data_IF_418820667351
#
_entry.id   IF_418820667351
#
_cell.length_a   1.000
_cell.length_b   1.000
_cell.length_c   1.000
_cell.angle_alpha   90.00
_cell.angle_beta   90.00
_cell.angle_gamma   90.00
#
_symmetry.space_group_name_H-M   'P 1'
#
loop_
_entity.id
_entity.type
_entity.pdbx_description
1 polymer ?
#
# COMPACT_ATOMS: atom_id res chain seq x y z
N UNK A 1 -25.24 4.05 13.04
CA UNK A 1 -24.35 4.62 11.78
C UNK A 1 -24.38 6.49 12.26
N UNK A 2 -24.86 6.89 12.92
CA UNK A 2 -24.72 7.77 13.23
C UNK A 2 -23.42 8.37 14.06
N UNK A 3 -22.93 7.26 15.35
CA UNK A 3 -21.55 7.12 15.83
C UNK A 3 -20.62 7.38 15.17
N UNK A 4 -20.60 6.52 14.08
CA UNK A 4 -19.44 6.35 12.90
C UNK A 4 -19.54 7.69 12.12
N UNK A 5 -20.45 7.88 11.90
CA UNK A 5 -20.30 9.81 11.27
C UNK A 5 -19.73 10.55 12.16
N UNK A 6 -19.76 10.41 13.35
CA UNK A 6 -19.68 11.74 14.45
C UNK A 6 -18.08 11.42 14.23
N UNK A 7 -17.65 10.24 14.35
CA UNK A 7 -15.79 10.51 14.91
C UNK A 7 -15.33 10.60 13.32
N UNK A 8 -15.50 9.95 12.32
CA UNK A 8 -15.01 10.31 10.89
C UNK A 8 -15.21 11.95 10.57
N UNK A 9 -16.28 12.75 10.87
CA UNK A 9 -16.19 13.84 10.70
C UNK A 9 -15.68 14.89 11.64
N UNK A 10 -15.00 13.99 13.05
CA UNK A 10 -14.14 14.81 13.78
C UNK A 10 -12.59 15.03 13.14
N UNK A 11 -12.10 14.10 12.17
CA UNK A 11 -11.27 13.63 11.15
C UNK A 11 -10.76 14.49 10.44
N UNK A 12 -11.73 15.17 9.79
CA UNK A 12 -11.98 15.44 8.40
C UNK A 12 -11.52 17.05 8.57
N UNK A 13 -10.41 17.59 8.48
CA UNK A 13 -9.87 18.86 8.54
C UNK A 13 -8.42 19.00 8.20
N UNK A 14 -7.70 19.25 6.60
CA UNK A 14 -6.68 19.32 6.53
C UNK A 14 -5.74 18.36 5.89
N UNK A 15 -5.57 18.26 4.94
CA UNK A 15 -4.25 17.43 4.22
C UNK A 15 -3.71 16.84 5.41
N UNK A 16 -3.46 16.29 6.41
CA UNK A 16 -2.64 15.22 7.17
C UNK A 16 -2.73 13.80 6.68
N UNK A 17 -1.61 13.15 5.86
CA UNK A 17 -1.24 12.12 6.15
C UNK A 17 -1.50 11.20 7.38
N UNK A 18 -3.00 10.68 7.82
CA UNK A 18 -2.84 9.87 8.89
C UNK A 18 -1.82 9.08 9.84
N UNK A 19 -1.02 9.27 10.40
CA UNK A 19 -0.18 7.36 10.71
C UNK A 19 -0.83 6.92 11.48
N UNK A 20 -1.06 5.33 10.83
CA UNK A 20 -1.94 4.82 11.75
C UNK A 20 -1.18 3.38 12.09
N UNK A 21 -1.62 2.82 13.19
CA UNK A 21 -1.53 1.60 13.93
C UNK A 21 -1.95 0.29 12.70
N UNK A 22 -1.26 -0.98 13.05
CA UNK A 22 -1.88 -2.46 11.85
C UNK A 22 -3.56 -2.66 12.21
N UNK A 23 -4.14 -2.47 13.61
CA UNK A 23 -5.67 -2.36 13.72
C UNK A 23 -6.57 -1.28 12.45
N UNK A 24 -5.89 -0.62 12.57
CA UNK A 24 -6.73 0.62 11.43
C UNK A 24 -6.36 -0.15 9.62
N UNK A 25 -5.82 -0.86 9.05
CA UNK A 25 -5.28 -1.85 8.35
C UNK A 25 -7.07 -2.45 8.13
N UNK A 26 -7.23 -3.40 9.02
CA UNK A 26 -8.73 -4.28 8.91
C UNK A 26 -9.68 -3.38 8.24
N UNK A 27 -9.59 -2.59 9.01
CA UNK A 27 -10.98 -1.58 9.09
C UNK A 27 -10.95 -0.62 7.63
N UNK A 28 -10.22 -0.32 6.87
CA UNK A 28 -9.67 0.21 5.57
C UNK A 28 -10.50 -0.82 4.71
N UNK A 29 -9.40 -1.84 4.87
CA UNK A 29 -10.17 -2.88 3.70
C UNK A 29 -11.41 -3.40 3.84
N UNK A 30 -12.26 -3.61 5.62
CA UNK A 30 -13.39 -3.63 5.15
C UNK A 30 -14.24 -2.61 5.13
N UNK A 31 -13.80 -1.30 4.68
CA UNK A 31 -14.52 -0.43 4.40
C UNK A 31 -14.61 -0.53 2.73
N UNK A 32 -13.66 -0.67 2.25
CA UNK A 32 -13.33 -0.94 0.73
C UNK A 32 -13.83 -2.25 0.02
N UNK A 33 -13.91 -3.14 0.57
CA UNK A 33 -14.93 -4.26 0.59
C UNK A 33 -16.80 -4.15 0.37
N UNK A 34 -16.88 -3.19 1.53
CA UNK A 34 -17.94 -3.24 1.55
C UNK A 34 -18.69 -1.91 0.57
N UNK A 35 -17.92 -1.32 -0.24
CA UNK A 35 -17.82 -1.09 -1.41
C UNK A 35 -17.70 -1.51 -2.69
N UNK A 36 -16.90 -2.60 -3.02
CA UNK A 36 -16.40 -3.31 -4.08
C UNK A 36 -16.65 -4.82 -4.28
N UNK A 37 -16.55 -5.35 -5.13
CA UNK A 37 -16.69 -6.89 -4.83
C UNK A 37 -15.21 -7.26 -5.24
N UNK A 38 -14.73 -8.87 -4.73
CA UNK A 38 -14.00 -8.84 -4.43
C UNK A 38 -12.40 -9.05 -5.73
N UNK A 39 -13.46 -9.71 -6.71
CA UNK A 39 -13.18 -9.88 -8.08
C UNK A 39 -13.22 -8.37 -9.01
N UNK A 40 -13.54 -7.45 -8.25
CA UNK A 40 -13.70 -5.94 -8.93
C UNK A 40 -12.44 -5.01 -8.20
N UNK A 41 -11.58 -5.90 -6.92
CA UNK A 41 -10.28 -4.94 -7.18
C UNK A 41 -9.17 -5.43 -7.34
N UNK A 42 -8.56 -4.66 -7.70
CA UNK A 42 -7.11 -5.02 -7.81
C UNK A 42 -6.11 -4.38 -7.35
N UNK A 43 -4.93 -5.45 -6.50
CA UNK A 43 -4.09 -4.79 -5.66
C UNK A 43 -2.51 -4.45 -6.74
N UNK A 44 -2.65 -3.05 -6.85
CA UNK A 44 -0.79 -2.84 -7.45
C UNK A 44 -0.04 -2.68 -6.54
N UNK A 45 0.70 -3.50 -6.23
CA UNK A 45 2.08 -3.43 -5.12
C UNK A 45 3.17 -2.91 -5.86
N UNK A 46 3.61 -2.01 -5.22
CA UNK A 46 4.78 -0.94 -6.13
C UNK A 46 6.06 -1.09 -5.23
N UNK A 47 6.98 -1.51 -5.84
CA UNK A 47 8.35 -1.44 -5.72
C UNK A 47 9.20 -2.94 -6.09
N UNK A 48 10.79 -2.87 -5.90
CA UNK A 48 11.44 -3.73 -6.49
C UNK A 48 12.15 -4.54 -5.47
N UNK A 49 12.31 -6.34 -6.19
CA UNK A 49 13.19 -7.29 -5.32
C UNK A 49 14.60 -6.88 -5.28
N UNK A 50 15.28 -5.45 -5.12
CA UNK A 50 16.37 -5.29 -5.50
C UNK A 50 17.04 -4.61 -4.67
N UNK A 51 16.21 -4.08 -3.68
CA UNK A 51 16.84 -2.75 -2.67
C UNK A 51 15.25 -3.41 -1.72
N UNK A 52 15.97 -3.71 -0.41
CA UNK A 52 15.32 -4.30 0.80
C UNK A 52 14.26 -3.23 1.51
N UNK A 53 13.81 -2.36 1.78
CA UNK A 53 13.36 -1.11 1.78
C UNK A 53 12.21 -1.30 0.91
N UNK A 54 12.64 -1.63 -0.51
CA UNK A 54 11.34 -0.90 -1.43
C UNK A 54 10.96 -2.64 -2.07
N UNK A 55 11.09 -3.41 -1.17
CA UNK A 55 10.78 -4.99 -1.42
C UNK A 55 9.19 -5.06 -0.84
N UNK A 56 8.46 -3.88 -0.69
CA UNK A 56 7.63 -4.21 0.19
C UNK A 56 6.16 -4.79 -0.26
N UNK A 57 6.08 -3.82 -1.52
CA UNK A 57 5.02 -4.32 -2.88
C UNK A 57 5.20 -5.81 -3.02
N UNK A 58 6.21 -6.14 -3.47
CA UNK A 58 6.38 -7.41 -4.50
C UNK A 58 6.48 -8.37 -2.99
N UNK A 59 7.03 -7.85 -1.93
CA UNK A 59 6.18 -9.16 -0.93
C UNK A 59 5.01 -9.22 -0.71
N UNK A 60 4.46 -8.15 -0.58
CA UNK A 60 3.22 -8.03 0.19
C UNK A 60 1.61 -8.35 -1.08
N UNK A 61 2.51 -8.63 -2.42
CA UNK A 61 1.75 -8.88 -3.82
C UNK A 61 2.44 -10.66 -3.61
N UNK A 62 3.20 -11.44 -3.39
CA UNK A 62 3.08 -12.72 -3.54
C UNK A 62 2.70 -13.30 -2.18
N UNK A 63 2.34 -12.43 -1.25
CA UNK A 63 1.76 -13.12 0.21
C UNK A 63 0.23 -12.73 -0.30
N UNK A 64 -0.22 -11.76 -0.55
CA UNK A 64 -1.94 -11.90 -1.18
C UNK A 64 -2.26 -13.08 -2.28
N UNK A 65 -1.07 -13.18 -3.09
CA UNK A 65 -1.60 -14.49 -3.79
C UNK A 65 -1.55 -15.46 -3.15
N UNK A 66 -0.63 -16.00 -1.77
CA UNK A 66 -0.82 -16.73 -1.33
C UNK A 66 -1.81 -17.36 -0.14
N UNK A 67 -2.92 -16.08 0.03
CA UNK A 67 -4.19 -16.14 0.50
C UNK A 67 -5.13 -16.13 -0.32
N UNK A 68 -4.53 -16.61 -1.36
CA UNK A 68 -5.82 -16.75 -2.72
C UNK A 68 -6.63 -15.20 -3.25
N UNK A 69 -5.92 -14.16 -3.09
CA UNK A 69 -6.38 -12.92 -3.70
C UNK A 69 -5.80 -12.81 -5.23
N UNK A 70 -6.53 -12.92 -6.36
CA UNK A 70 -6.96 -13.36 -7.28
C UNK A 70 -6.01 -12.43 -8.71
N UNK A 71 -7.29 -11.03 -8.24
CA UNK A 71 -6.37 -9.63 -9.14
C UNK A 71 -4.73 -8.96 -8.18
N UNK A 72 -3.94 -9.15 -8.71
CA UNK A 72 -2.96 -8.99 -7.65
C UNK A 72 -1.29 -8.78 -9.08
N UNK A 73 -1.33 -7.61 -8.67
CA UNK A 73 -0.03 -6.78 -9.63
C UNK A 73 1.32 -6.36 -8.66
N UNK A 74 2.28 -7.09 -9.39
CA UNK A 74 3.41 -6.69 -8.21
C UNK A 74 3.71 -7.70 -7.47
N UNK A 75 4.30 -8.76 -7.80
CA UNK A 75 5.07 -10.09 -6.60
C UNK A 75 6.75 -9.89 -6.97
N UNK A 76 7.01 -10.60 -6.16
CA UNK A 76 8.35 -11.12 -6.02
C UNK A 76 8.81 -11.47 -7.69
N UNK A 77 8.04 -12.70 -8.10
CA UNK A 77 8.57 -13.39 -9.21
C UNK A 77 8.16 -12.39 -10.57
N UNK A 78 7.38 -11.12 -9.91
CA UNK A 78 6.88 -10.10 -11.36
C UNK A 78 6.90 -8.65 -10.71
N UNK A 79 7.95 -8.20 -10.34
CA UNK A 79 7.97 -6.74 -9.81
C UNK A 79 7.59 -5.98 -10.53
N UNK A 80 6.63 -4.73 -9.49
CA UNK A 80 6.11 -3.49 -10.22
C UNK A 80 6.53 -2.43 -10.07
N UNK A 81 7.97 -1.93 -10.42
CA UNK A 81 8.53 -0.70 -10.31
C UNK A 81 8.17 0.47 -11.12
N UNK A 82 9.08 1.89 -11.28
CA UNK A 82 8.75 2.70 -12.08
C UNK A 82 8.45 2.64 -13.08
N UNK A 83 9.96 1.69 -13.90
CA UNK A 83 10.07 0.99 -15.25
C UNK A 83 9.13 0.25 -15.85
N UNK A 84 8.27 -0.81 -15.14
CA UNK A 84 7.01 -1.37 -15.36
C UNK A 84 6.02 -0.81 -14.91
N UNK A 85 5.52 -0.14 -14.13
CA UNK A 85 4.38 0.71 -14.10
C UNK A 85 3.47 0.74 -14.64
N UNK A 86 3.07 1.48 -15.90
CA UNK A 86 2.76 2.31 -16.52
C UNK A 86 1.86 0.94 -17.24
N UNK A 87 2.69 -0.13 -17.75
CA UNK A 87 2.41 -1.55 -18.45
C UNK A 87 1.38 -2.15 -17.75
N UNK A 88 1.84 -2.61 -16.66
CA UNK A 88 0.85 -3.14 -15.99
C UNK A 88 -0.47 -2.65 -15.56
N UNK A 89 -0.17 -1.24 -15.73
CA UNK A 89 -0.92 -0.90 -15.05
C UNK A 89 -2.61 -0.56 -16.39
N UNK A 90 -1.71 -0.64 -17.22
CA UNK A 90 -2.91 -0.65 -18.78
C UNK A 90 -3.42 -1.95 -18.80
N UNK A 91 -2.97 -2.91 -18.04
CA UNK A 91 -3.65 -4.85 -17.89
C UNK A 91 -4.79 -4.78 -17.26
N UNK A 92 -4.57 -4.15 -15.97
CA UNK A 92 -6.14 -3.87 -15.20
C UNK A 92 -7.28 -3.51 -16.05
N UNK A 93 -8.40 -4.42 -15.37
CA UNK A 93 -9.64 -3.81 -16.04
C UNK A 93 -10.02 -2.43 -15.83
N UNK A 94 -10.72 -2.14 -16.21
CA UNK A 94 -11.08 -0.75 -16.17
C UNK A 94 -12.36 -0.31 -15.16
N UNK A 95 -12.93 -1.21 -14.99
CA UNK A 95 -14.41 -1.49 -14.12
C UNK A 95 -13.73 -2.28 -12.31
N UNK A 96 -12.44 -2.18 -12.21
CA UNK A 96 -11.98 -2.48 -11.24
C UNK A 96 -10.96 -1.69 -10.47
N UNK A 97 -11.60 -1.04 -8.78
CA UNK A 97 -11.11 -0.85 -8.13
C UNK A 97 -9.55 -0.83 -8.01
N UNK A 98 -8.54 0.02 -7.85
CA UNK A 98 -7.07 0.15 -7.84
C UNK A 98 -6.55 0.24 -6.38
N UNK A 99 -6.28 -0.88 -5.34
CA UNK A 99 -5.70 -0.21 -4.14
C UNK A 99 -4.06 -0.34 -4.59
N UNK A 100 -3.74 0.88 -4.65
CA UNK A 100 -1.69 1.07 -4.29
C UNK A 100 -1.28 0.73 -3.40
N UNK A 101 -0.15 -0.38 -3.14
CA UNK A 101 0.40 -0.45 -1.78
C UNK A 101 1.92 -0.06 -2.23
N UNK A 102 2.35 0.84 -1.37
CA UNK A 102 4.22 1.07 -1.60
C UNK A 102 4.46 1.48 -0.24
N UNK A 103 6.17 1.44 -0.46
CA UNK A 103 7.21 1.78 0.86
C UNK A 103 7.97 3.11 0.41
N UNK A 104 7.48 3.93 1.51
CA UNK A 104 8.15 5.19 1.57
C UNK A 104 8.98 5.48 3.34
N UNK A 105 9.73 6.49 3.11
CA UNK A 105 10.00 7.10 3.93
C UNK A 105 9.67 8.49 4.16
N UNK A 106 9.75 8.51 5.58
CA UNK A 106 8.74 9.46 6.54
C UNK A 106 9.87 9.79 8.05
N UNK A 107 8.93 10.83 8.50
CA UNK A 107 9.25 10.94 9.74
C UNK A 107 9.68 10.13 11.15
N UNK A 108 11.00 10.30 11.66
CA UNK A 108 11.46 9.20 12.53
C UNK A 108 10.13 8.17 12.90
N UNK A 109 9.50 9.00 14.05
CA UNK A 109 7.95 8.98 14.57
C UNK A 109 6.88 7.83 13.55
N UNK A 110 7.35 8.13 12.82
CA UNK A 110 6.44 7.51 11.97
C UNK A 110 6.74 5.98 11.39
N UNK A 111 8.05 5.70 11.31
CA UNK A 111 8.58 4.41 10.75
C UNK A 111 7.61 3.17 11.49
N UNK A 112 7.54 2.42 10.90
CA UNK A 112 6.64 0.90 11.28
C UNK A 112 5.02 1.24 11.35
N UNK A 113 4.64 3.03 11.02
CA UNK A 113 3.35 2.85 10.68
C UNK A 113 2.91 3.28 8.83
N UNK A 114 1.90 3.20 8.52
CA UNK A 114 0.87 3.28 7.28
C UNK A 114 0.02 4.39 7.21
N UNK A 115 0.12 4.94 5.87
CA UNK A 115 -0.55 6.19 5.41
C UNK A 115 -1.51 5.24 3.93
N UNK A 116 -3.56 5.42 4.69
CA UNK A 116 -3.84 4.98 3.99
C UNK A 116 -4.61 5.98 3.57
N UNK A 117 -5.27 5.81 2.43
CA UNK A 117 -5.91 6.86 2.02
C UNK A 117 -6.97 6.68 0.85
N UNK A 118 -8.26 7.14 0.88
CA UNK A 118 -9.15 6.94 -0.55
C UNK A 118 -9.07 7.87 -1.67
N UNK A 119 -7.50 8.09 -1.77
CA UNK A 119 -7.35 8.87 -2.56
C UNK A 119 -5.84 8.13 -3.61
N UNK A 120 -5.86 8.83 -4.84
CA UNK A 120 -4.67 7.75 -6.05
C UNK A 120 -3.21 7.94 -4.97
N UNK A 121 -2.14 7.20 -4.81
CA UNK A 121 -1.03 6.93 -4.54
C UNK A 121 0.24 7.49 -5.29
N UNK A 122 0.65 8.76 -5.28
CA UNK A 122 1.82 9.65 -6.39
C UNK A 122 3.08 8.70 -5.67
N UNK A 123 3.45 7.69 -6.70
CA UNK A 123 4.20 6.62 -6.06
C UNK A 123 6.22 7.44 -6.74
N UNK A 124 7.08 6.99 -6.12
CA UNK A 124 8.18 7.81 -6.25
C UNK A 124 8.63 9.44 -6.16
N UNK A 125 7.36 10.19 -5.31
CA UNK A 125 7.03 11.74 -5.18
C UNK A 125 8.97 12.12 -4.72
N UNK A 126 9.37 11.49 -3.88
CA UNK A 126 10.97 11.76 -3.22
C UNK A 126 12.19 11.40 -3.88
N UNK A 127 11.62 10.93 -5.26
CA UNK A 127 12.64 10.36 -6.12
C UNK A 127 13.10 10.95 -7.46
N UNK A 128 11.63 12.09 -7.46
CA UNK A 128 12.28 12.79 -8.81
C UNK A 128 11.64 11.98 -9.87
N UNK A 129 10.42 11.45 -10.28
CA UNK A 129 9.97 10.43 -11.08
C UNK A 129 8.87 11.25 -11.12
N UNK A 130 8.19 11.14 -12.95
CA UNK A 130 7.30 11.69 -12.91
C UNK A 130 6.34 10.04 -12.98
N UNK A 131 5.78 9.83 -12.36
CA UNK A 131 4.54 8.34 -12.34
C UNK A 131 3.70 9.03 -12.23
N UNK A 132 2.68 8.32 -13.22
CA UNK A 132 1.03 8.12 -13.15
C UNK A 132 0.85 8.07 -11.82
N UNK A 133 -0.64 9.24 -11.26
CA UNK A 133 -1.17 8.63 -9.85
C UNK A 133 -1.88 7.43 -9.88
N UNK A 134 -1.75 6.61 -9.28
CA UNK A 134 -1.76 5.11 -8.96
C UNK A 134 -3.46 5.21 -8.46
N UNK A 135 -4.11 4.19 -8.54
CA UNK A 135 -5.13 3.74 -7.49
C UNK A 135 -6.45 4.61 -6.85
N UNK A 136 -7.78 4.02 -6.38
CA UNK A 136 -8.87 4.62 -6.04
C UNK A 136 -8.18 4.63 -4.55
N UNK A 137 -7.26 3.90 -4.48
CA UNK A 137 -7.02 3.60 -2.56
C UNK A 137 -5.77 3.68 -2.29
N UNK A 138 -5.24 3.73 -1.49
CA UNK A 138 -3.50 3.58 -1.73
C UNK A 138 -2.51 3.40 -0.09
N UNK A 139 -2.24 2.53 0.45
CA UNK A 139 -1.31 2.18 1.57
C UNK A 139 0.04 2.22 1.31
N UNK A 140 0.48 3.34 2.53
CA UNK A 140 2.19 3.46 1.92
C UNK A 140 2.61 3.35 3.23
N UNK A 141 3.85 2.58 3.22
CA UNK A 141 3.93 1.98 4.59
C UNK A 141 5.36 2.79 4.62
N UNK A 142 5.64 3.64 6.33
CA UNK A 142 7.10 4.28 6.22
C UNK A 142 7.92 3.00 6.87
N UNK A 143 8.35 2.48 6.18
CA UNK A 143 9.49 1.84 6.03
C UNK A 143 10.73 1.94 6.73
N UNK A 144 11.23 3.32 6.99
CA UNK A 144 12.82 4.03 7.61
C UNK A 144 12.13 5.31 7.78
N UNK A 145 12.92 5.89 8.52
CA UNK A 145 13.08 7.56 8.85
C UNK A 145 13.91 7.80 7.29
N UNK A 146 13.11 9.18 7.20
CA UNK A 146 14.06 9.74 6.13
C UNK A 146 15.20 10.07 6.39
N UNK A 147 16.01 11.21 5.28
CA UNK A 147 17.03 11.38 5.55
C UNK A 147 18.29 11.93 4.44
N UNK A 148 19.20 12.33 3.81
CA UNK A 148 20.32 12.83 3.50
C UNK A 148 20.13 12.04 1.73
N UNK A 149 20.22 10.96 1.86
CA UNK A 149 20.51 9.29 0.83
C UNK A 149 19.10 8.64 0.81
N UNK A 150 18.21 9.12 0.83
CA UNK A 150 16.95 8.46 0.52
C UNK A 150 17.17 6.98 0.09
N UNK A 151 17.56 7.16 -1.36
CA UNK A 151 18.03 5.70 -2.47
C UNK A 151 18.66 4.39 -1.21
N UNK A 152 19.96 5.36 -0.61
CA UNK A 152 20.73 4.32 0.22
C UNK A 152 19.97 3.79 1.74
N UNK A 153 19.26 4.65 2.12
CA UNK A 153 18.60 4.36 2.98
C UNK A 153 17.11 2.86 2.82
N UNK A 154 16.72 3.01 1.27
CA UNK A 154 16.05 2.48 1.32
C UNK A 154 16.87 0.82 0.54
N UNK A 155 17.59 0.91 0.35
CA UNK A 155 18.91 -0.49 0.19
C UNK A 155 18.83 -0.93 1.28
N UNK A 156 19.25 -0.47 2.16
CA UNK A 156 19.85 -0.73 3.84
C UNK A 156 18.80 -0.92 4.85
N UNK A 157 17.44 -0.89 4.60
CA UNK A 157 16.07 -0.94 5.12
C UNK A 157 16.41 -2.23 5.41
N UNK A 158 16.25 -2.92 7.31
CA UNK A 158 16.33 -4.33 7.58
C UNK A 158 15.01 -4.73 6.29
N UNK A 159 15.46 -5.77 5.85
CA UNK A 159 14.27 -6.81 5.11
C UNK A 159 13.39 -7.29 6.46
N UNK A 160 13.82 -8.08 7.03
CA UNK A 160 12.92 -8.47 8.36
C UNK A 160 11.39 -7.51 8.83
N UNK A 161 12.12 -6.25 8.81
CA UNK A 161 11.00 -5.42 9.23
C UNK A 161 10.16 -5.05 7.78
N UNK A 162 10.56 -5.20 6.63
CA UNK A 162 10.10 -4.96 5.82
C UNK A 162 9.66 -6.02 5.33
N UNK A 163 9.20 -7.46 6.01
CA UNK A 163 8.91 -8.35 5.53
C UNK A 163 7.49 -8.63 6.65
N UNK A 164 7.83 -8.09 7.74
CA UNK A 164 6.54 -7.87 9.04
C UNK A 164 5.75 -6.87 8.44
N UNK A 165 6.03 -6.01 8.30
CA UNK A 165 5.09 -4.94 7.63
C UNK A 165 4.04 -5.66 6.00
N UNK A 166 4.95 -6.04 5.51
CA UNK A 166 3.87 -6.78 4.58
C UNK A 166 3.50 -7.98 4.41
N UNK A 167 3.67 -8.05 5.28
CA UNK A 167 2.98 -9.24 6.55
C UNK A 167 1.39 -8.62 6.90
N UNK A 168 1.72 -8.06 7.80
CA UNK A 168 0.12 -7.33 8.49
C UNK A 168 -0.69 -6.83 7.15
N UNK A 169 0.03 -6.19 5.78
CA UNK A 169 -0.89 -5.84 4.99
C UNK A 169 -1.77 -6.85 4.74
N UNK A 170 -0.94 -8.24 4.40
CA UNK A 170 -1.52 -9.33 3.95
C UNK A 170 -2.26 -10.06 4.45
N UNK A 171 -1.79 -9.79 5.89
CA UNK A 171 -2.83 -10.50 7.11
C UNK A 171 -4.42 -9.54 7.03
N UNK A 172 -4.61 -8.22 7.14
CA UNK A 172 -5.33 -7.51 6.97
C UNK A 172 -6.11 -7.28 5.98
N UNK A 173 -5.60 -7.54 4.23
CA UNK A 173 -7.04 -7.80 3.91
C UNK A 173 -7.34 -9.56 3.55
N UNK A 174 -6.52 -10.39 4.09
CA UNK A 174 -7.39 -11.53 4.40
C UNK A 174 -8.18 -11.76 4.95
N UNK A 175 -7.83 -11.25 6.26
CA UNK A 175 -8.70 -10.75 7.22
C UNK A 175 -10.16 -10.21 7.21
N UNK A 176 -10.17 -9.07 6.32
CA UNK A 176 -11.50 -7.75 5.56
C UNK A 176 -12.24 -8.98 4.78
N UNK A 177 -11.60 -10.21 3.92
CA UNK A 177 -12.54 -10.69 3.17
C UNK A 177 -13.40 -11.72 3.51
N UNK A 178 -12.75 -12.32 5.03
CA UNK A 178 -13.83 -13.39 5.31
C UNK A 178 -14.76 -12.86 6.49
N UNK A 179 -14.69 -11.58 6.67
CA UNK A 179 -16.24 -10.66 7.25
C UNK A 179 -17.04 -10.39 6.39
N UNK A 180 -17.03 -10.85 5.04
CA UNK A 180 -18.43 -10.55 3.94
C UNK A 180 -19.97 -11.06 4.36
#
# INVERSE_FOLDING_TARGET
MAVYKRELVRHQSREARHNVQGEDLVLFFKHIYKLHSPDEITFVCIGTDRSTGDALGPLTGSLLQEYGVNHVVGTLASPCDADTLEKRLALVPSHHAIIAIDACLGPKQATGTYYLAEHPLIPAKSVGGKLPPVGHYSVAAVVNANGPRPYSILQMTSLHFVMGMSRSIAEAVAEAVKYR
#
